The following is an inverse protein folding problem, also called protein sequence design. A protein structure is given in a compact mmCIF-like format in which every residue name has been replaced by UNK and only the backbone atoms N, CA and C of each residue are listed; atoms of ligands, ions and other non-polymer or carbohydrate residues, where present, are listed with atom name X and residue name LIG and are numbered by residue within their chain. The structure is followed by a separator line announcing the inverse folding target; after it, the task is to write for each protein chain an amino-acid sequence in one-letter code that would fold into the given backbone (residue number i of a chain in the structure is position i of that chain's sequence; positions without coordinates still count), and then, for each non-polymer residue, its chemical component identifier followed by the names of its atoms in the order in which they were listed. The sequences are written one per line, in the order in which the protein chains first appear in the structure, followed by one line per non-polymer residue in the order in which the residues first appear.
data_IF_467496904142
#
_entry.id   IF_467496904142
#
_cell.length_a   1.000
_cell.length_b   1.000
_cell.length_c   1.000
_cell.angle_alpha   90.00
_cell.angle_beta   90.00
_cell.angle_gamma   90.00
#
_symmetry.space_group_name_H-M   'P 1'
#
loop_
_entity.id
_entity.type
_entity.pdbx_description
1 polymer ?
#
# COMPACT_ATOMS: atom_id res chain seq x y z
N UNK A 1 -21.25 -7.99 -5.30
CA UNK A 1 -20.81 -9.08 -5.82
C UNK A 1 -19.11 -9.57 -4.67
N UNK A 2 -19.50 -10.74 -4.38
CA UNK A 2 -18.31 -10.73 -3.76
C UNK A 2 -17.43 -11.89 -4.66
N UNK A 3 -16.04 -11.44 -5.12
CA UNK A 3 -15.12 -12.72 -5.51
C UNK A 3 -14.37 -13.25 -4.85
N UNK A 4 -13.96 -14.86 -5.10
CA UNK A 4 -13.30 -15.63 -4.29
C UNK A 4 -12.01 -16.17 -5.10
N UNK A 5 -10.75 -15.38 -4.38
CA UNK A 5 -9.90 -15.51 -4.70
C UNK A 5 -9.25 -16.75 -3.47
N UNK A 6 -8.83 -18.05 -4.29
CA UNK A 6 -7.94 -18.92 -3.54
C UNK A 6 -6.48 -18.87 -3.51
N UNK A 7 -5.83 -19.03 -2.90
CA UNK A 7 -4.11 -18.42 -2.83
C UNK A 7 -3.22 -20.03 -1.97
N UNK A 8 -2.02 -20.55 -2.78
CA UNK A 8 -1.64 -21.11 -1.79
C UNK A 8 -0.49 -20.31 -1.00
N UNK A 9 -0.25 -20.29 0.85
CA UNK A 9 0.40 -19.94 1.51
C UNK A 9 1.19 -20.87 2.13
N UNK A 10 2.08 -20.24 2.56
CA UNK A 10 3.28 -21.27 2.96
C UNK A 10 2.79 -21.39 4.69
N UNK A 11 3.33 -22.54 5.31
CA UNK A 11 2.46 -22.93 6.46
C UNK A 11 3.29 -21.92 7.49
N UNK A 12 4.51 -20.79 7.41
CA UNK A 12 4.76 -19.99 8.15
C UNK A 12 3.55 -18.63 8.33
N UNK A 13 3.36 -18.50 6.88
CA UNK A 13 1.77 -17.42 6.64
C UNK A 13 0.96 -17.81 7.51
N UNK A 14 0.50 -19.02 7.37
CA UNK A 14 -0.80 -19.45 8.23
C UNK A 14 -0.50 -19.34 9.36
N UNK A 15 0.40 -19.44 9.87
CA UNK A 15 0.97 -19.93 11.06
C UNK A 15 0.44 -17.70 12.08
N UNK A 16 1.44 -17.33 11.10
CA UNK A 16 1.42 -16.02 11.63
C UNK A 16 -0.33 -15.44 11.70
N UNK A 17 -0.95 -15.39 10.83
CA UNK A 17 -2.38 -15.02 10.47
C UNK A 17 -3.71 -15.69 11.70
N UNK A 18 -2.64 -17.14 12.01
CA UNK A 18 -3.61 -17.40 12.93
C UNK A 18 -3.96 -16.76 14.37
N UNK A 19 -2.51 -16.43 14.36
CA UNK A 19 -1.88 -15.42 15.73
C UNK A 19 -2.32 -14.08 16.16
N UNK A 20 -2.26 -13.41 14.92
CA UNK A 20 -3.12 -12.39 14.89
C UNK A 20 -4.76 -12.22 14.41
N UNK A 21 -5.29 -13.27 14.08
CA UNK A 21 -6.71 -13.67 13.99
C UNK A 21 -6.98 -13.95 16.07
N UNK A 22 -6.04 -14.83 16.43
CA UNK A 22 -6.52 -14.86 17.94
C UNK A 22 -6.25 -13.89 19.32
N UNK A 23 -5.38 -13.22 18.44
CA UNK A 23 -5.22 -12.08 19.60
C UNK A 23 -6.02 -10.55 18.57
N UNK A 24 -6.58 -10.30 17.84
CA UNK A 24 -7.26 -9.16 17.23
C UNK A 24 -8.94 -9.89 17.48
N UNK A 25 -9.24 -10.71 17.26
CA UNK A 25 -10.54 -11.43 17.11
C UNK A 25 -10.72 -11.27 16.17
N UNK A 26 -10.28 -10.71 14.95
CA UNK A 26 -11.22 -10.67 13.63
C UNK A 26 -11.07 -11.89 12.67
N UNK A 27 -12.00 -11.85 11.50
CA UNK A 27 -11.98 -12.53 10.44
C UNK A 27 -10.74 -13.08 9.61
N UNK A 28 -10.20 -13.96 9.12
CA UNK A 28 -8.84 -14.10 8.04
C UNK A 28 -9.25 -13.11 7.12
N UNK A 29 -10.95 -13.30 6.65
CA UNK A 29 -11.20 -12.79 5.45
C UNK A 29 -11.00 -11.43 5.19
N UNK A 30 -10.89 -10.83 6.24
CA UNK A 30 -11.31 -9.23 7.01
C UNK A 30 -9.69 -8.93 6.86
N UNK A 31 -9.20 -9.51 7.45
CA UNK A 31 -7.45 -9.48 7.87
C UNK A 31 -7.00 -9.24 6.82
N UNK A 32 -6.95 -10.20 5.71
CA UNK A 32 -6.39 -10.34 4.23
C UNK A 32 -7.16 -9.37 3.11
N UNK A 33 -8.36 -9.17 3.25
CA UNK A 33 -8.66 -8.05 2.34
C UNK A 33 -8.67 -7.00 2.90
N UNK A 34 -7.98 -6.41 3.97
CA UNK A 34 -7.59 -5.03 4.48
C UNK A 34 -6.23 -5.14 3.96
N UNK A 35 -5.30 -6.13 4.02
CA UNK A 35 -3.95 -6.28 3.76
C UNK A 35 -3.90 -5.70 2.08
N UNK A 36 -4.61 -6.38 1.47
CA UNK A 36 -4.73 -6.48 0.30
C UNK A 36 -5.54 -5.06 -0.35
N UNK A 37 -6.02 -4.15 0.12
CA UNK A 37 -6.38 -3.08 -0.39
C UNK A 37 -5.46 -2.23 0.01
N UNK A 38 -4.74 -2.39 1.38
CA UNK A 38 -3.47 -1.50 1.69
C UNK A 38 -2.28 -1.25 0.98
N UNK A 39 -1.98 -2.84 0.65
CA UNK A 39 -1.04 -2.82 -0.28
C UNK A 39 -1.28 -2.11 -1.54
N UNK A 40 -2.45 -2.56 -2.73
CA UNK A 40 -2.86 -2.07 -3.66
C UNK A 40 -2.87 -0.59 -3.44
N UNK A 41 -2.91 0.26 -2.68
CA UNK A 41 -3.01 1.40 -2.36
C UNK A 41 -1.71 2.43 -2.62
N UNK A 42 -1.21 1.56 -1.32
CA UNK A 42 0.46 1.62 -1.73
C UNK A 42 1.40 1.57 -2.73
N UNK A 43 1.07 0.80 -3.32
CA UNK A 43 1.41 0.38 -4.87
C UNK A 43 0.93 1.29 -5.71
N UNK A 44 -0.02 1.78 -5.73
CA UNK A 44 -0.79 2.61 -6.69
C UNK A 44 0.27 4.40 -6.38
N UNK A 45 -0.15 4.33 -4.99
CA UNK A 45 0.75 5.69 -4.40
C UNK A 45 2.12 6.09 -4.93
N UNK A 46 2.61 4.80 -4.68
CA UNK A 46 4.08 4.52 -5.38
C UNK A 46 4.62 5.20 -6.86
N UNK A 47 3.74 4.15 -7.68
CA UNK A 47 3.75 4.60 -9.01
C UNK A 47 3.37 5.73 -9.64
N UNK A 48 2.11 6.38 -8.62
CA UNK A 48 1.61 7.86 -8.69
C UNK A 48 3.27 8.99 -8.16
N UNK A 49 3.74 8.71 -7.60
CA UNK A 49 4.73 9.53 -7.19
C UNK A 49 6.38 9.41 -8.22
N UNK A 50 6.35 8.04 -8.48
CA UNK A 50 7.28 7.43 -8.98
C UNK A 50 6.95 8.72 -10.66
N UNK A 51 5.88 8.70 -11.03
CA UNK A 51 5.70 9.24 -12.30
C UNK A 51 5.27 10.81 -12.25
N UNK A 52 5.06 10.84 -10.98
CA UNK A 52 5.11 12.52 -10.94
C UNK A 52 6.74 13.20 -11.03
N UNK A 53 7.73 12.22 -9.87
CA UNK A 53 8.60 12.75 -9.85
C UNK A 53 9.07 12.77 -11.42
N UNK A 54 8.78 12.16 -12.50
CA UNK A 54 9.55 11.37 -13.67
C UNK A 54 9.40 13.04 -14.10
N UNK A 55 7.97 13.56 -13.83
CA UNK A 55 8.00 15.06 -14.50
C UNK A 55 8.23 16.20 -13.99
N UNK A 56 9.11 16.36 -13.13
CA UNK A 56 9.96 17.28 -12.40
C UNK A 56 11.35 17.04 -12.75
N UNK A 57 11.63 17.76 -14.52
CA UNK A 57 12.78 17.89 -15.13
C UNK A 57 13.76 19.08 -14.60
N UNK A 58 13.22 19.63 -13.26
CA UNK A 58 13.38 20.43 -12.67
C UNK A 58 13.80 20.76 -11.30
N UNK A 59 15.43 20.50 -11.04
CA UNK A 59 14.94 20.77 -9.45
C UNK A 59 15.13 22.28 -9.13
N UNK A 60 14.20 22.52 -8.37
CA UNK A 60 14.22 24.13 -7.93
C UNK A 60 14.55 24.11 -6.71
N UNK A 61 15.30 25.24 -6.43
CA UNK A 61 15.88 25.71 -5.35
C UNK A 61 15.06 26.43 -4.28
N UNK A 62 14.79 26.47 -3.02
CA UNK A 62 13.94 27.58 -2.58
C UNK A 62 14.18 28.29 -2.43
N UNK A 63 15.15 29.53 -3.17
CA UNK A 63 14.73 30.68 -4.12
C UNK A 63 14.71 31.03 -5.23
N UNK A 64 14.33 29.85 -6.40
CA UNK A 64 13.23 29.97 -7.17
C UNK A 64 11.85 29.79 -6.46
N UNK A 65 11.71 28.96 -6.15
CA UNK A 65 10.13 28.82 -5.34
C UNK A 65 9.93 30.01 -4.56
N UNK A 66 10.61 30.52 -4.16
CA UNK A 66 10.10 32.05 -3.11
C UNK A 66 9.77 33.46 -4.82
N UNK A 67 10.01 33.26 -5.66
CA UNK A 67 9.94 34.34 -6.35
C UNK A 67 9.00 33.77 -7.25
N UNK A 68 8.55 32.23 -7.26
CA UNK A 68 7.49 31.44 -7.97
C UNK A 68 5.88 32.00 -7.56
N UNK A 69 6.26 32.07 -5.89
CA UNK A 69 4.95 32.72 -5.21
C UNK A 69 4.76 33.84 -4.84
N UNK A 70 5.55 34.81 -5.21
CA UNK A 70 5.74 36.02 -4.63
C UNK A 70 5.36 37.07 -5.75
#
# INVERSE_FOLDING_TARGET
MQDTLTIAITPELKAALLEIIQTEGISADSLVGKAIEDYIFTHKFRALRSYLMQKNETVYTDEEIFEIIS
#
